data_IF_368744005985
#
_entry.id   IF_368744005985
#
_cell.length_a   1.000
_cell.length_b   1.000
_cell.length_c   1.000
_cell.angle_alpha   90.00
_cell.angle_beta   90.00
_cell.angle_gamma   90.00
#
_symmetry.space_group_name_H-M   'P 1'
#
loop_
_entity.id
_entity.type
_entity.pdbx_description
1 polymer ?
#
# COMPACT_ATOMS: atom_id res chain seq x y z
N UNK A 1 1.74 -13.49 21.12
CA UNK A 1 0.59 -13.53 20.39
C UNK A 1 -0.62 -13.37 20.11
N UNK A 2 -1.20 -12.73 21.18
CA UNK A 2 -2.39 -12.05 21.25
C UNK A 2 -2.42 -10.84 20.20
N UNK A 3 -1.16 -9.52 20.95
CA UNK A 3 -1.07 -8.43 20.41
C UNK A 3 -1.07 -8.37 18.61
N UNK A 4 -0.29 -9.45 18.25
CA UNK A 4 0.07 -9.48 16.55
C UNK A 4 -1.38 -10.45 15.75
N UNK A 5 -2.42 -10.92 16.89
CA UNK A 5 -3.72 -10.79 15.86
C UNK A 5 -4.34 -9.88 16.25
N UNK A 6 -4.42 -9.03 16.90
CA UNK A 6 -5.32 -7.88 17.02
C UNK A 6 -4.95 -6.54 15.95
N UNK A 7 -2.96 -7.08 15.46
CA UNK A 7 -2.74 -6.01 14.40
C UNK A 7 -3.95 -6.45 12.79
N UNK A 8 -4.34 -5.38 12.49
CA UNK A 8 -4.89 -5.42 10.82
C UNK A 8 -4.07 -3.93 10.24
N UNK A 9 -4.34 -4.30 8.88
CA UNK A 9 -4.41 -3.44 8.08
C UNK A 9 -5.91 -3.29 7.45
N UNK A 10 -6.83 -2.48 7.59
CA UNK A 10 -8.00 -2.22 6.66
C UNK A 10 -8.15 -1.45 5.47
N UNK A 11 -6.93 -2.14 4.91
CA UNK A 11 -6.80 -1.46 3.41
C UNK A 11 -6.95 -2.78 2.68
N UNK A 12 -8.61 -2.23 1.37
CA UNK A 12 -9.15 -3.25 0.38
C UNK A 12 -8.12 -2.98 -1.19
N UNK A 13 -7.38 -4.35 -1.73
CA UNK A 13 -7.71 -3.59 -3.20
C UNK A 13 -8.62 -4.06 -3.52
N UNK A 14 -8.98 -3.36 -4.85
CA UNK A 14 -10.26 -3.59 -5.98
C UNK A 14 -10.01 -3.58 -7.32
N UNK A 15 -10.45 -4.45 -7.75
CA UNK A 15 -10.52 -4.76 -9.26
C UNK A 15 -11.35 -3.86 -9.82
N UNK A 16 -11.32 -4.04 -11.11
CA UNK A 16 -12.20 -3.12 -12.27
C UNK A 16 -13.90 -2.95 -12.02
N UNK A 17 -14.06 -4.49 -11.76
CA UNK A 17 -15.16 -4.74 -11.73
C UNK A 17 -15.90 -4.59 -10.41
N UNK A 18 -15.12 -4.24 -9.29
CA UNK A 18 -15.49 -3.15 -8.10
C UNK A 18 -15.83 -1.54 -8.34
N UNK A 19 -15.11 -1.58 -8.79
CA UNK A 19 -15.08 0.14 -9.28
C UNK A 19 -16.44 0.33 -10.13
N UNK A 20 -17.00 -0.79 -11.04
CA UNK A 20 -18.22 -0.32 -11.55
C UNK A 20 -19.26 -0.93 -11.08
N UNK A 21 -19.21 -1.83 -10.16
CA UNK A 21 -20.10 -2.36 -9.90
C UNK A 21 -21.06 -1.53 -8.86
N UNK A 22 -21.09 -0.59 -8.45
CA UNK A 22 -22.00 0.94 -8.08
C UNK A 22 -22.85 1.16 -9.14
N UNK A 23 -21.90 1.74 -10.45
CA UNK A 23 -22.90 1.97 -11.17
C UNK A 23 -23.65 1.07 -12.58
N UNK A 24 -23.47 -0.11 -12.26
CA UNK A 24 -24.28 -1.33 -12.91
C UNK A 24 -25.39 -1.26 -12.40
N UNK A 25 -26.09 -1.49 -13.28
CA UNK A 25 -26.07 -1.74 -14.73
C UNK A 25 -26.52 -0.76 -15.97
N UNK A 26 -26.85 0.50 -14.94
CA UNK A 26 -27.29 1.85 -15.74
C UNK A 26 -26.12 2.35 -16.51
N UNK A 27 -24.94 2.17 -15.92
CA UNK A 27 -23.48 3.18 -15.85
C UNK A 27 -23.73 4.68 -15.36
N UNK A 28 -24.62 4.73 -13.98
CA UNK A 28 -24.91 5.90 -13.18
C UNK A 28 -25.29 5.49 -11.78
N UNK A 29 -24.83 6.59 -11.06
CA UNK A 29 -24.75 6.10 -9.38
C UNK A 29 -24.92 7.03 -9.07
N UNK A 30 -26.08 7.93 -8.10
CA UNK A 30 -26.24 9.22 -7.70
C UNK A 30 -25.55 10.70 -8.40
N UNK A 31 -26.03 10.35 -9.60
CA UNK A 31 -25.99 11.01 -10.73
C UNK A 31 -24.34 11.61 -11.05
N UNK A 32 -23.77 10.52 -10.55
CA UNK A 32 -22.28 10.24 -11.39
C UNK A 32 -22.22 9.36 -12.51
N UNK A 33 -21.00 9.71 -13.24
CA UNK A 33 -20.72 8.38 -14.07
C UNK A 33 -19.07 8.62 -14.40
N UNK A 34 -18.94 7.13 -14.53
CA UNK A 34 -17.34 7.11 -14.81
C UNK A 34 -17.14 7.24 -16.30
N UNK A 35 -16.88 8.10 -16.49
CA UNK A 35 -15.74 8.17 -17.54
C UNK A 35 -14.11 7.92 -18.63
N UNK A 36 -13.87 7.51 -17.55
CA UNK A 36 -12.63 6.99 -17.68
C UNK A 36 -11.70 5.95 -16.20
N UNK A 37 -11.87 4.68 -16.83
CA UNK A 37 -11.11 3.93 -16.43
C UNK A 37 -10.21 2.87 -16.82
N UNK A 38 -9.14 2.84 -15.69
CA UNK A 38 -7.91 2.03 -16.36
C UNK A 38 -7.32 1.65 -14.51
N UNK A 39 -7.26 0.36 -15.02
CA UNK A 39 -6.27 -0.33 -13.96
C UNK A 39 -4.99 -1.01 -14.41
N UNK A 40 -4.14 -0.42 -13.74
CA UNK A 40 -2.77 -1.08 -14.37
C UNK A 40 -1.54 -1.18 -13.08
N UNK A 41 -0.45 -1.69 -13.40
CA UNK A 41 0.67 -1.13 -12.60
C UNK A 41 1.43 -0.30 -12.83
N UNK A 42 1.39 0.64 -11.95
CA UNK A 42 2.77 1.92 -11.93
C UNK A 42 4.10 1.31 -11.69
N UNK A 43 4.89 1.85 -12.29
CA UNK A 43 6.37 1.37 -12.41
C UNK A 43 7.12 1.73 -11.27
N UNK A 44 7.51 0.37 -10.41
CA UNK A 44 8.57 0.37 -9.41
C UNK A 44 9.62 0.82 -9.33
N UNK A 45 9.74 2.26 -9.34
CA UNK A 45 11.00 3.31 -9.21
C UNK A 45 11.73 2.86 -8.85
N UNK A 46 12.04 2.08 -7.31
CA UNK A 46 12.98 1.86 -6.74
C UNK A 46 13.99 0.39 -7.04
N UNK A 47 12.97 -0.55 -7.72
CA UNK A 47 13.73 -1.61 -8.82
C UNK A 47 14.33 -0.67 -9.81
N UNK A 48 13.97 0.09 -10.63
CA UNK A 48 14.19 0.79 -11.82
C UNK A 48 15.74 1.22 -11.12
N UNK A 49 15.73 2.00 -10.13
CA UNK A 49 17.17 2.56 -9.76
C UNK A 49 17.72 1.07 -9.23
N UNK A 50 17.54 0.60 -8.54
CA UNK A 50 18.02 -0.62 -8.25
C UNK A 50 18.84 -1.82 -9.50
N UNK A 51 18.43 -1.45 -10.67
CA UNK A 51 18.50 -1.88 -11.99
C UNK A 51 19.55 -1.19 -12.10
N UNK A 52 19.65 -0.19 -11.98
CA UNK A 52 20.93 0.58 -12.33
C UNK A 52 21.91 0.37 -11.77
N UNK A 53 22.11 0.91 -10.63
CA UNK A 53 22.80 0.89 -9.11
C UNK A 53 23.58 -0.28 -8.75
N UNK A 54 22.76 -1.51 -8.41
CA UNK A 54 22.52 -2.87 -7.77
C UNK A 54 22.85 -2.14 -6.49
N UNK A 55 22.44 -1.48 -5.75
CA UNK A 55 22.52 -0.93 -4.41
C UNK A 55 20.97 -1.83 -3.89
N UNK A 56 21.48 -2.67 -3.20
CA UNK A 56 20.33 -3.54 -2.47
C UNK A 56 19.99 -2.48 -1.06
N UNK A 57 21.14 -2.23 -0.64
CA UNK A 57 20.30 -1.46 0.43
C UNK A 57 19.24 -0.25 0.33
N UNK A 58 19.70 0.18 -0.74
CA UNK A 58 19.04 1.77 -1.06
C UNK A 58 17.44 1.43 -1.66
N UNK A 59 17.57 0.15 -2.25
CA UNK A 59 16.07 -0.27 -2.88
C UNK A 59 15.31 -0.86 -1.27
N UNK A 60 15.41 -1.29 -0.55
CA UNK A 60 15.63 -1.93 0.80
C UNK A 60 15.11 -0.98 1.63
N UNK A 61 15.62 -0.06 1.76
CA UNK A 61 15.45 1.30 2.57
C UNK A 61 13.85 2.02 1.59
N UNK A 62 13.86 2.18 0.67
CA UNK A 62 13.11 3.05 -0.33
C UNK A 62 11.98 2.20 0.24
N UNK A 63 12.19 0.58 -0.24
CA UNK A 63 10.60 0.06 0.04
C UNK A 63 10.16 -0.09 1.72
N UNK A 64 11.26 -0.15 2.45
CA UNK A 64 10.83 -0.18 4.05
C UNK A 64 10.42 1.20 4.48
N UNK A 65 10.77 1.97 4.02
CA UNK A 65 10.82 3.75 4.21
C UNK A 65 9.09 4.15 4.22
N UNK A 66 8.57 3.44 2.97
CA UNK A 66 7.62 3.54 2.23
C UNK A 66 6.27 2.92 3.47
N UNK A 67 7.01 1.59 3.24
CA UNK A 67 5.99 0.53 4.09
C UNK A 67 5.83 1.38 5.81
N UNK A 68 6.93 1.31 6.43
CA UNK A 68 7.08 2.47 7.85
C UNK A 68 5.81 3.59 8.01
N UNK A 69 6.19 4.26 6.80
CA UNK A 69 4.91 5.42 6.77
C UNK A 69 3.91 5.52 6.72
N UNK A 70 3.33 4.10 5.97
CA UNK A 70 2.23 4.10 5.50
C UNK A 70 0.91 2.71 6.15
N UNK A 71 1.64 2.00 6.75
CA UNK A 71 1.44 0.83 7.75
C UNK A 71 1.40 0.68 8.99
N UNK A 72 3.00 1.28 9.60
CA UNK A 72 3.22 0.50 10.61
C UNK A 72 2.48 1.01 12.05
N UNK A 73 2.51 2.43 11.74
CA UNK A 73 0.80 2.70 12.91
C UNK A 73 -0.20 2.15 13.31
N UNK A 74 -0.61 1.87 11.89
CA UNK A 74 -2.23 1.08 12.16
C UNK A 74 -1.96 -0.40 12.59
N UNK A 75 -0.78 -1.04 12.34
CA UNK A 75 -0.17 -1.86 13.16
C UNK A 75 -0.06 -1.60 14.83
N UNK A 76 0.73 -0.76 15.25
CA UNK A 76 1.33 -0.89 15.96
C UNK A 76 0.46 -0.40 17.35
N UNK A 77 -0.67 0.02 17.06
CA UNK A 77 -1.90 0.81 17.75
C UNK A 77 -2.43 -0.44 18.65
N UNK A 78 -2.25 -1.75 17.74
CA UNK A 78 -2.91 -2.95 18.57
C UNK A 78 -1.91 -3.75 20.07
N UNK A 79 -0.67 -2.81 20.34
CA UNK A 79 -0.12 -3.30 21.62
C UNK A 79 -0.53 -2.48 22.75
N UNK A 80 -0.67 -3.80 24.03
CA UNK A 80 -1.05 -3.10 24.90
C UNK A 80 0.35 -3.30 26.11
N UNK A 81 0.06 -2.77 27.11
CA UNK A 81 -0.28 -1.14 27.31
C UNK A 81 0.20 -0.31 26.17
N UNK A 82 -0.70 0.74 25.68
CA UNK A 82 -0.48 1.79 24.73
C UNK A 82 1.14 2.72 25.29
N UNK A 83 2.05 1.75 25.41
CA UNK A 83 3.63 2.74 25.37
C UNK A 83 4.12 3.13 24.25
N UNK A 84 4.54 4.52 23.56
CA UNK A 84 5.22 4.93 22.74
C UNK A 84 6.74 5.10 22.51
N UNK A 85 7.17 4.34 23.90
CA UNK A 85 8.61 3.93 23.85
C UNK A 85 8.41 2.78 23.03
N UNK A 86 7.63 1.62 23.90
CA UNK A 86 7.80 0.39 23.15
C UNK A 86 6.96 0.13 21.42
N UNK A 87 6.21 1.07 21.08
CA UNK A 87 6.02 1.14 19.73
C UNK A 87 6.55 1.52 18.84
N UNK A 88 7.74 2.85 19.16
CA UNK A 88 8.84 3.13 18.55
C UNK A 88 10.15 2.07 18.72
N UNK A 89 10.46 1.29 19.75
CA UNK A 89 11.44 0.42 19.79
C UNK A 89 11.07 -0.95 18.79
N UNK A 90 9.68 -1.64 18.31
CA UNK A 90 8.94 -2.11 17.63
C UNK A 90 9.37 -1.65 16.21
N UNK A 91 8.55 -0.40 16.01
CA UNK A 91 8.41 -0.07 14.79
C UNK A 91 9.94 0.04 13.63
N UNK A 92 11.09 0.15 14.94
CA UNK A 92 12.61 0.16 14.59
C UNK A 92 13.34 -1.23 14.03
N UNK A 93 12.78 -2.28 15.56
CA UNK A 93 13.43 -3.60 15.13
C UNK A 93 12.69 -4.14 13.68
N UNK A 94 11.30 -3.77 13.56
CA UNK A 94 10.38 -3.75 12.37
C UNK A 94 11.08 -4.15 11.15
N UNK A 95 11.32 -2.39 11.18
CA UNK A 95 11.99 -1.71 9.83
C UNK A 95 13.18 -2.67 9.37
N UNK A 96 14.27 -2.75 11.07
CA UNK A 96 15.46 -3.66 10.28
C UNK A 96 14.93 -5.08 9.91
N UNK A 97 14.35 -5.40 9.85
CA UNK A 97 14.38 -6.70 10.07
C UNK A 97 13.53 -6.56 8.24
N UNK A 98 12.53 -6.04 8.32
CA UNK A 98 12.50 -6.11 6.74
C UNK A 98 13.14 -5.38 5.83
N UNK A 99 14.71 -4.71 6.60
CA UNK A 99 15.37 -4.10 5.65
C UNK A 99 16.66 -5.13 5.10
N UNK A 100 16.82 -5.93 6.17
CA UNK A 100 17.80 -7.81 6.21
C UNK A 100 16.68 -8.53 5.07
N UNK A 101 15.77 -8.34 5.02
CA UNK A 101 15.08 -9.53 4.04
C UNK A 101 15.03 -9.00 3.01
N UNK A 102 14.41 -7.85 2.75
CA UNK A 102 14.82 -7.15 1.36
C UNK A 102 16.01 -6.98 0.57
N UNK A 103 17.36 -6.85 1.70
CA UNK A 103 18.44 -7.14 0.81
C UNK A 103 18.72 -8.30 0.28
N UNK A 104 18.63 -9.30 1.51
CA UNK A 104 18.98 -10.54 0.80
C UNK A 104 18.47 -11.01 -0.71
N UNK A 105 17.18 -10.81 -1.09
CA UNK A 105 16.96 -10.84 -2.33
C UNK A 105 15.70 -9.75 -2.64
N UNK A 106 16.44 -8.79 -3.47
CA UNK A 106 15.35 -7.84 -4.01
C UNK A 106 15.14 -8.55 -5.58
N UNK A 107 13.74 -8.13 -5.28
CA UNK A 107 12.62 -8.45 -6.31
C UNK A 107 11.31 -7.23 -7.27
N UNK A 108 11.31 -7.25 -8.28
CA UNK A 108 10.31 -6.42 -8.73
C UNK A 108 8.72 -6.31 -7.60
N UNK A 109 8.22 -5.26 -7.13
CA UNK A 109 6.95 -5.50 -6.77
C UNK A 109 5.84 -4.79 -8.00
N UNK A 110 5.18 -5.38 -7.90
CA UNK A 110 3.63 -5.00 -8.28
C UNK A 110 2.65 -3.91 -7.76
N UNK A 111 2.39 -2.82 -8.43
CA UNK A 111 2.11 -1.78 -7.90
C UNK A 111 0.82 -1.15 -8.13
N UNK A 112 -0.55 -2.03 -8.36
CA UNK A 112 -1.76 -2.17 -9.31
C UNK A 112 -2.69 -0.72 -8.52
N UNK A 113 -2.84 0.33 -9.69
CA UNK A 113 -3.69 1.20 -9.35
C UNK A 113 -4.63 1.50 -10.29
N UNK A 114 -5.56 2.21 -9.61
CA UNK A 114 -6.75 1.91 -10.20
C UNK A 114 -6.94 3.90 -11.07
N UNK A 115 -6.64 4.72 -12.39
CA UNK A 115 -6.76 5.79 -12.56
C UNK A 115 -8.52 5.95 -12.75
N UNK A 116 -9.70 6.73 -12.89
CA UNK A 116 -10.73 6.98 -12.29
C UNK A 116 -11.42 8.61 -12.69
N UNK A 117 -12.09 9.09 -14.17
CA UNK A 117 -12.39 9.70 -14.38
C UNK A 117 -13.95 9.99 -13.54
N UNK A 118 -14.55 10.42 -12.91
CA UNK A 118 -15.97 10.54 -12.65
C UNK A 118 -16.50 12.05 -12.65
N UNK A 119 -17.83 11.67 -13.76
CA UNK A 119 -18.62 12.78 -14.17
C UNK A 119 -19.75 13.25 -13.44
N UNK A 120 -20.21 14.47 -12.83
CA UNK A 120 -20.95 14.83 -11.94
C UNK A 120 -22.37 14.87 -13.46
N UNK A 121 -22.81 14.36 -13.67
CA UNK A 121 -24.44 14.78 -14.59
C UNK A 121 -24.76 15.94 -14.06
N UNK A 122 -25.26 17.07 -14.97
CA UNK A 122 -26.19 17.97 -14.57
C UNK A 122 -27.66 17.64 -14.76
N UNK A 123 -28.43 18.27 -14.00
CA UNK A 123 -30.21 18.35 -14.04
C UNK A 123 -30.90 18.12 -15.40
#
# INVERSE_FOLDING_TARGET
>A
AEELRRMRLPIVGRSEADFRSPFAPSGRFERLRITHLVVADEPDRFWQQYQNDRDAMAFAKSWVGFTRAAVFDTLLEALDPADAARRCRLADALEAALIELLVAAPEPMPIPVAHIVVEKQQR
#
